data_IF_849947431027
#
_entry.id   IF_849947431027
#
_cell.length_a   1.000
_cell.length_b   1.000
_cell.length_c   1.000
_cell.angle_alpha   90.00
_cell.angle_beta   90.00
_cell.angle_gamma   90.00
#
_symmetry.space_group_name_H-M   'P 1'
#
loop_
_entity.id
_entity.type
_entity.pdbx_description
1 polymer ?
#
# COMPACT_ATOMS: atom_id res chain seq x y z
N UNK A 1 -0.69 -8.34 -39.15
CA UNK A 1 -0.99 -7.65 -37.51
C UNK A 1 0.18 -7.47 -36.81
N UNK A 2 1.34 -7.17 -36.87
CA UNK A 2 2.24 -7.48 -35.65
C UNK A 2 1.40 -7.13 -34.39
N UNK A 3 1.83 -7.90 -33.96
CA UNK A 3 1.37 -7.87 -32.22
C UNK A 3 3.02 -7.01 -31.59
N UNK A 4 2.35 -6.01 -31.67
CA UNK A 4 3.66 -5.53 -30.32
C UNK A 4 3.97 -6.50 -29.19
N UNK A 5 4.72 -7.02 -29.17
CA UNK A 5 5.05 -7.83 -27.35
C UNK A 5 5.63 -7.13 -26.72
N UNK A 6 4.68 -6.23 -26.35
CA UNK A 6 5.09 -5.37 -25.08
C UNK A 6 5.45 -6.72 -23.92
N UNK A 7 7.03 -6.26 -23.18
CA UNK A 7 7.24 -6.53 -22.30
C UNK A 7 6.35 -6.96 -21.19
N UNK A 8 5.83 -7.72 -20.43
CA UNK A 8 4.78 -7.62 -19.54
C UNK A 8 5.08 -6.58 -18.18
N UNK A 9 4.43 -5.54 -17.92
CA UNK A 9 4.87 -4.61 -16.94
C UNK A 9 5.03 -5.79 -15.37
N UNK A 10 5.38 -4.63 -14.32
CA UNK A 10 4.98 -5.30 -13.23
C UNK A 10 3.78 -5.57 -12.51
N UNK A 11 2.97 -4.94 -13.11
CA UNK A 11 1.60 -5.15 -12.92
C UNK A 11 0.74 -6.29 -13.35
N UNK A 12 1.46 -7.09 -14.94
CA UNK A 12 1.43 -7.98 -15.81
C UNK A 12 1.72 -9.45 -14.93
N UNK A 13 2.72 -9.03 -14.45
CA UNK A 13 3.76 -10.11 -13.48
C UNK A 13 3.04 -10.36 -12.50
N UNK A 14 2.70 -9.31 -11.72
CA UNK A 14 2.11 -9.74 -10.50
C UNK A 14 0.47 -10.63 -10.80
N UNK A 15 -0.20 -9.73 -11.43
CA UNK A 15 -1.61 -10.87 -11.91
C UNK A 15 -1.61 -11.95 -12.16
N UNK A 16 -0.53 -12.08 -13.28
CA UNK A 16 -0.23 -13.98 -13.28
C UNK A 16 0.72 -14.70 -12.26
N UNK A 17 1.29 -14.02 -11.87
CA UNK A 17 1.59 -14.79 -10.17
C UNK A 17 0.59 -14.72 -9.61
N UNK A 18 -0.45 -13.91 -9.18
CA UNK A 18 -1.78 -14.01 -8.49
C UNK A 18 -2.31 -15.90 -9.42
N UNK A 19 -2.58 -15.45 -10.67
CA UNK A 19 -3.56 -16.01 -11.22
C UNK A 19 -2.90 -17.80 -10.94
N UNK A 20 -1.58 -17.47 -11.30
CA UNK A 20 -1.09 -19.21 -11.27
C UNK A 20 -1.35 -19.88 -9.79
N UNK A 21 -0.34 -18.80 -8.91
CA UNK A 21 -0.72 -19.32 -7.41
C UNK A 21 -2.24 -19.96 -7.50
N UNK A 22 -3.48 -19.07 -7.39
CA UNK A 22 -5.13 -19.84 -7.49
C UNK A 22 -5.58 -20.56 -8.27
N UNK A 23 -5.20 -20.71 -9.67
CA UNK A 23 -5.67 -22.12 -10.42
C UNK A 23 -4.86 -23.48 -9.77
N UNK A 24 -3.88 -23.55 -9.05
CA UNK A 24 -3.39 -24.58 -8.24
C UNK A 24 -4.10 -25.06 -7.30
N UNK A 25 -4.25 -24.18 -6.29
CA UNK A 25 -5.07 -24.20 -4.90
C UNK A 25 -6.29 -24.37 -5.44
N UNK A 26 -7.43 -24.55 -6.48
CA UNK A 26 -8.75 -23.99 -6.72
C UNK A 26 -9.67 -24.86 -6.33
N UNK A 27 -10.24 -24.34 -4.95
CA UNK A 27 -11.96 -24.42 -4.42
C UNK A 27 -12.88 -24.16 -5.16
N UNK A 28 -11.98 -23.70 -6.32
CA UNK A 28 -13.01 -23.52 -7.43
C UNK A 28 -13.56 -24.45 -8.66
N UNK A 29 -12.21 -25.55 -8.53
CA UNK A 29 -12.92 -26.92 -9.30
C UNK A 29 -13.11 -28.16 -8.57
N UNK A 30 -13.75 -27.95 -7.47
CA UNK A 30 -14.56 -28.96 -6.89
C UNK A 30 -16.06 -28.65 -6.41
N UNK A 31 -16.44 -27.81 -6.76
CA UNK A 31 -17.77 -27.31 -6.56
C UNK A 31 -19.01 -28.46 -7.12
N UNK A 32 -19.09 -29.33 -6.65
CA UNK A 32 -19.82 -30.12 -7.29
C UNK A 32 -21.03 -29.77 -7.03
N UNK A 33 -21.69 -28.82 -7.73
CA UNK A 33 -23.38 -28.71 -7.62
C UNK A 33 -24.34 -29.46 -8.24
N UNK A 34 -25.77 -30.42 -8.01
CA UNK A 34 -26.19 -31.10 -8.52
C UNK A 34 -26.94 -30.33 -9.77
N UNK A 35 -26.51 -30.22 -11.04
CA UNK A 35 -27.06 -30.03 -11.81
C UNK A 35 -28.35 -30.35 -12.76
N UNK A 36 -28.23 -31.26 -12.37
CA UNK A 36 -29.33 -32.24 -12.94
C UNK A 36 -31.06 -32.17 -13.13
N UNK A 37 -31.29 -31.46 -12.38
CA UNK A 37 -32.89 -31.39 -12.37
C UNK A 37 -32.89 -29.50 -12.34
N UNK A 38 -32.25 -28.39 -12.53
CA UNK A 38 -32.22 -27.64 -12.63
C UNK A 38 -32.37 -26.70 -14.13
N UNK A 39 -33.28 -26.01 -14.15
CA UNK A 39 -34.06 -25.45 -14.88
C UNK A 39 -32.85 -24.34 -15.87
N UNK A 40 -32.92 -23.74 -16.84
CA UNK A 40 -31.89 -22.82 -17.45
C UNK A 40 -31.98 -21.49 -16.76
N UNK A 41 -32.84 -21.32 -16.44
CA UNK A 41 -32.81 -19.55 -15.91
C UNK A 41 -31.98 -19.85 -14.42
N UNK A 42 -32.59 -20.78 -13.78
CA UNK A 42 -32.02 -21.60 -12.59
C UNK A 42 -30.56 -21.84 -12.72
N UNK A 43 -30.09 -21.87 -13.73
CA UNK A 43 -28.62 -22.43 -14.18
C UNK A 43 -28.06 -21.05 -14.53
N UNK A 44 -28.29 -20.52 -15.19
CA UNK A 44 -28.08 -18.92 -15.08
C UNK A 44 -28.05 -18.23 -13.99
N UNK A 45 -28.90 -18.11 -13.25
CA UNK A 45 -28.64 -17.56 -11.61
C UNK A 45 -27.48 -18.43 -11.34
N UNK A 46 -27.65 -19.57 -11.25
CA UNK A 46 -26.13 -20.07 -10.30
C UNK A 46 -24.86 -19.74 -10.97
N UNK A 47 -24.65 -19.88 -12.27
CA UNK A 47 -23.37 -19.90 -12.77
C UNK A 47 -23.41 -17.60 -12.77
N UNK A 48 -23.97 -16.93 -12.86
CA UNK A 48 -23.89 -15.46 -12.31
C UNK A 48 -23.65 -15.39 -10.80
N UNK A 49 -23.78 -16.32 -9.72
CA UNK A 49 -23.57 -16.33 -8.49
C UNK A 49 -22.68 -16.87 -8.18
N UNK A 50 -21.54 -17.77 -8.86
CA UNK A 50 -20.53 -18.33 -8.60
C UNK A 50 -19.23 -17.24 -9.39
N UNK A 51 -19.77 -16.71 -10.34
CA UNK A 51 -18.98 -15.84 -11.18
C UNK A 51 -18.84 -14.62 -10.01
N UNK A 52 -20.03 -14.11 -9.33
CA UNK A 52 -19.40 -13.07 -8.51
C UNK A 52 -18.69 -13.51 -7.47
N UNK A 53 -18.85 -14.87 -6.76
CA UNK A 53 -18.72 -15.39 -5.17
C UNK A 53 -16.94 -15.34 -5.85
N UNK A 54 -16.46 -15.97 -7.28
CA UNK A 54 -15.31 -15.57 -7.72
C UNK A 54 -14.50 -14.64 -7.89
N UNK A 55 -15.04 -13.55 -8.49
CA UNK A 55 -14.90 -12.19 -8.26
C UNK A 55 -14.37 -12.01 -7.27
N UNK A 56 -15.29 -11.99 -6.30
CA UNK A 56 -15.20 -11.67 -4.76
C UNK A 56 -13.56 -12.46 -4.13
N UNK A 57 -13.78 -13.64 -4.41
CA UNK A 57 -12.54 -14.27 -3.77
C UNK A 57 -11.13 -14.07 -4.44
N UNK A 58 -10.98 -13.55 -5.75
CA UNK A 58 -9.95 -13.48 -6.45
C UNK A 58 -9.67 -11.53 -5.73
N UNK A 59 -10.65 -10.79 -6.02
CA UNK A 59 -10.11 -9.91 -5.14
C UNK A 59 -9.60 -9.43 -4.09
N UNK A 60 -9.96 -10.46 -3.11
CA UNK A 60 -10.03 -10.67 -1.63
C UNK A 60 -8.33 -11.15 -1.52
N UNK A 61 -8.20 -12.50 -2.71
CA UNK A 61 -6.59 -13.15 -3.19
C UNK A 61 -5.49 -11.97 -3.54
N UNK A 62 -6.29 -11.20 -4.48
CA UNK A 62 -5.17 -10.39 -4.57
C UNK A 62 -4.91 -8.63 -3.83
N UNK A 63 -5.68 -8.58 -3.13
CA UNK A 63 -5.62 -7.93 -1.75
C UNK A 63 -4.28 -8.24 -0.58
N UNK A 64 -4.77 -9.89 -0.72
CA UNK A 64 -3.54 -10.21 0.55
C UNK A 64 -2.13 -10.45 0.16
N UNK A 65 -2.19 -10.62 -1.15
CA UNK A 65 -0.86 -10.41 -1.95
C UNK A 65 -0.10 -9.22 -2.26
N UNK A 66 -0.85 -8.50 -2.69
CA UNK A 66 -0.58 -7.09 -2.33
C UNK A 66 0.25 -6.67 -0.97
N UNK A 67 -1.27 -6.66 0.06
CA UNK A 67 -0.43 -6.86 1.56
C UNK A 67 1.16 -7.21 1.41
N UNK A 68 1.23 -8.83 1.12
CA UNK A 68 2.67 -9.07 1.45
C UNK A 68 3.32 -9.02 0.70
N UNK A 69 3.45 -8.58 -0.79
CA UNK A 69 4.64 -7.93 -1.58
C UNK A 69 5.04 -6.48 -0.82
N UNK A 70 4.07 -6.26 -0.46
CA UNK A 70 4.40 -3.95 0.22
C UNK A 70 4.73 -4.19 1.94
N UNK A 71 4.50 -5.29 2.41
CA UNK A 71 4.87 -5.62 3.93
C UNK A 71 6.52 -4.80 4.07
N UNK A 72 7.32 -5.69 3.41
CA UNK A 72 8.93 -4.76 3.66
C UNK A 72 8.80 -2.87 3.55
N UNK A 73 8.37 -2.99 2.53
CA UNK A 73 8.55 -1.55 2.08
C UNK A 73 7.70 -0.65 3.13
N UNK A 74 6.59 -1.07 3.67
CA UNK A 74 5.58 -0.69 4.68
C UNK A 74 6.66 -0.60 5.84
N UNK A 75 7.36 -1.45 6.59
CA UNK A 75 8.02 -1.19 7.71
C UNK A 75 9.10 -0.46 7.12
N UNK A 76 9.68 -0.34 6.19
CA UNK A 76 10.80 0.61 5.69
C UNK A 76 10.28 1.78 5.82
N UNK A 77 9.28 2.05 4.95
CA UNK A 77 8.55 3.63 5.65
C UNK A 77 7.97 3.76 6.72
N UNK A 78 8.08 3.14 7.73
CA UNK A 78 7.52 3.37 9.06
C UNK A 78 9.04 3.37 10.09
N UNK A 79 9.66 3.03 9.35
CA UNK A 79 11.41 3.62 9.86
C UNK A 79 11.87 4.78 9.66
N UNK A 80 11.28 5.45 8.64
CA UNK A 80 11.44 6.83 7.78
C UNK A 80 10.86 7.83 8.60
N UNK A 81 9.55 7.25 9.01
CA UNK A 81 8.91 8.22 10.18
C UNK A 81 9.49 8.13 11.53
N UNK A 82 9.92 7.15 11.74
CA UNK A 82 10.12 7.37 13.25
C UNK A 82 11.50 7.97 13.39
N UNK A 83 12.32 8.06 12.33
CA UNK A 83 13.89 8.74 12.30
C UNK A 83 12.80 10.41 11.87
N UNK A 84 12.28 10.85 10.68
CA UNK A 84 11.75 11.97 11.15
C UNK A 84 11.42 12.66 12.29
N UNK A 85 10.83 11.42 13.15
CA UNK A 85 10.10 12.62 15.21
C UNK A 85 11.77 12.44 15.71
N UNK A 86 12.51 11.49 15.41
CA UNK A 86 13.78 12.12 15.92
C UNK A 86 14.51 13.04 15.78
N UNK A 87 14.63 13.43 14.50
CA UNK A 87 15.25 14.47 13.67
C UNK A 87 14.67 15.76 14.71
N UNK A 88 12.98 15.86 14.16
CA UNK A 88 12.10 16.56 14.97
C UNK A 88 12.59 16.85 15.94
N UNK A 89 12.29 16.19 17.26
CA UNK A 89 13.17 16.40 18.81
C UNK A 89 14.29 17.10 19.05
N UNK A 90 15.48 16.43 18.17
CA UNK A 90 16.51 17.03 17.81
C UNK A 90 16.92 18.44 17.91
N UNK A 91 16.06 18.97 16.54
CA UNK A 91 16.38 20.11 16.14
C UNK A 91 15.55 20.87 17.21
N UNK A 92 14.15 20.80 17.43
CA UNK A 92 13.72 21.19 18.73
C UNK A 92 14.42 21.52 19.77
N UNK A 93 15.25 20.86 20.38
CA UNK A 93 16.35 20.43 21.57
C UNK A 93 17.27 21.34 21.20
N UNK A 94 18.14 21.02 20.33
CA UNK A 94 18.74 22.27 19.78
C UNK A 94 18.66 23.55 19.60
N UNK A 95 17.49 24.57 18.81
CA UNK A 95 16.95 25.37 19.08
C UNK A 95 16.70 26.20 20.45
N UNK A 96 16.06 25.03 21.39
CA UNK A 96 16.17 25.30 22.79
C UNK A 96 17.34 25.77 23.62
N UNK A 97 18.22 24.79 23.43
CA UNK A 97 19.60 25.38 23.83
C UNK A 97 20.44 26.52 23.42
N UNK A 98 19.84 27.06 22.20
CA UNK A 98 20.52 28.18 21.70
C UNK A 98 19.80 29.01 22.12
N UNK A 99 18.76 29.17 21.99
CA UNK A 99 17.76 30.23 22.85
C UNK A 99 18.11 30.67 24.43
N UNK A 100 18.75 29.12 24.97
CA UNK A 100 18.96 29.22 26.31
C UNK A 100 20.65 30.20 26.52
N UNK A 101 21.25 30.03 25.30
CA UNK A 101 22.55 30.07 25.95
C UNK A 101 22.91 31.69 25.12
N UNK A 102 22.34 32.18 24.03
CA UNK A 102 22.23 33.35 22.57
C UNK A 102 21.50 33.56 22.73
N UNK A 103 21.44 34.60 22.59
CA UNK A 103 20.54 35.96 22.22
C UNK A 103 20.73 37.26 21.79
N UNK A 104 19.68 37.60 20.50
CA UNK A 104 20.31 38.64 19.31
C UNK A 104 19.82 38.33 18.28
N UNK A 105 19.51 39.43 17.33
CA UNK A 105 19.03 39.69 16.12
C UNK A 105 19.29 38.01 15.21
N UNK A 106 20.65 38.42 15.13
CA UNK A 106 21.48 37.19 14.28
C UNK A 106 20.94 35.55 14.97
N UNK A 107 20.74 35.57 16.25
CA UNK A 107 20.20 34.17 16.40
C UNK A 107 18.44 34.15 16.22
N UNK A 108 17.64 35.03 16.32
CA UNK A 108 16.74 35.01 16.00
C UNK A 108 16.41 34.58 14.98
N UNK A 109 17.39 35.15 13.93
CA UNK A 109 17.06 34.85 12.33
C UNK A 109 17.59 33.63 12.22
N UNK A 110 18.36 32.75 12.76
CA UNK A 110 18.97 31.90 12.90
C UNK A 110 17.52 30.43 12.98
N UNK A 111 17.11 30.90 14.09
CA UNK A 111 15.62 30.53 14.59
C UNK A 111 14.66 30.13 13.50
N UNK A 112 14.47 31.53 13.21
CA UNK A 112 13.46 31.55 12.09
C UNK A 112 13.54 30.72 10.52
N UNK A 113 14.80 30.68 10.39
CA UNK A 113 15.44 29.91 9.42
C UNK A 113 15.77 28.15 9.56
N UNK A 114 15.41 27.93 10.47
CA UNK A 114 14.89 26.78 11.16
C UNK A 114 13.99 26.55 11.07
N UNK A 115 12.76 27.10 11.53
CA UNK A 115 11.43 27.13 11.63
C UNK A 115 11.05 27.00 10.00
N UNK A 116 11.27 28.04 9.16
CA UNK A 116 10.83 27.89 7.90
C UNK A 116 11.31 26.68 7.28
N UNK A 117 12.32 25.80 7.92
CA UNK A 117 13.45 24.67 6.90
C UNK A 117 12.56 23.27 7.67
N UNK A 118 11.94 23.70 8.27
CA UNK A 118 11.27 22.24 9.23
C UNK A 118 10.06 21.71 8.80
N UNK A 119 9.97 21.37 7.26
CA UNK A 119 9.16 21.23 6.72
C UNK A 119 8.97 19.45 6.92
N UNK A 120 9.77 19.11 8.37
CA UNK A 120 9.84 17.87 8.46
C UNK A 120 7.91 17.24 8.85
N UNK A 121 7.21 18.13 9.05
CA UNK A 121 6.00 17.78 9.48
C UNK A 121 5.19 17.57 8.09
N UNK A 122 5.36 18.19 7.34
CA UNK A 122 4.60 18.14 5.80
C UNK A 122 5.26 16.57 5.40
N UNK A 123 6.68 16.40 5.15
CA UNK A 123 7.38 15.26 4.66
C UNK A 123 6.89 13.99 5.62
N UNK A 124 6.73 14.09 6.88
CA UNK A 124 5.64 13.28 7.90
C UNK A 124 4.40 13.06 7.41
N UNK A 125 3.46 13.62 7.27
CA UNK A 125 2.20 13.53 6.34
C UNK A 125 2.57 13.19 5.19
N UNK A 126 2.95 13.44 4.30
CA UNK A 126 2.99 12.66 2.99
C UNK A 126 3.85 11.20 3.29
N UNK A 127 4.83 10.75 3.76
CA UNK A 127 5.24 8.85 4.03
C UNK A 127 4.32 8.44 4.96
N UNK A 128 3.27 9.01 5.69
CA UNK A 128 2.26 8.49 6.59
C UNK A 128 1.03 8.06 5.69
N UNK A 129 0.89 8.99 4.81
CA UNK A 129 -0.41 8.71 3.83
C UNK A 129 0.04 7.78 2.58
N UNK A 130 1.57 8.08 2.25
CA UNK A 130 1.68 6.77 1.71
C UNK A 130 1.61 5.09 2.10
N UNK A 131 2.11 5.44 3.19
CA UNK A 131 1.94 3.90 4.15
C UNK A 131 0.36 3.44 4.19
N UNK A 132 -0.67 4.34 4.47
CA UNK A 132 -2.06 4.28 4.63
C UNK A 132 -2.18 3.54 3.38
N UNK A 133 -2.23 4.18 2.06
CA UNK A 133 -2.41 4.05 1.19
C UNK A 133 -2.04 2.55 0.92
N UNK A 134 -0.86 1.74 1.19
CA UNK A 134 -0.06 0.61 1.08
C UNK A 134 -1.24 0.07 2.06
N UNK A 135 -1.66 0.68 2.95
CA UNK A 135 -2.12 -0.45 4.15
C UNK A 135 -3.55 -1.17 3.93
N UNK A 136 -4.34 -0.02 2.79
CA UNK A 136 -5.97 -0.71 2.18
C UNK A 136 -6.89 -0.51 3.73
#
# INVERSE_FOLDING_TARGET
MEFSKKQPTDADRFLQRVTDTHTSSSIFSQANFNTEDMTPAELAALKAKIKEEQKTALIRAIRHQLQNEFAEDRQEAKKIVDLIDDLLINVYKHQRNIQTHMSGEAIDALIEKIEKRLTFFELKEDVQSAIDSIGI
#
